data_IF_802233852452
#
_entry.id   IF_802233852452
#
_cell.length_a   1.000
_cell.length_b   1.000
_cell.length_c   1.000
_cell.angle_alpha   90.00
_cell.angle_beta   90.00
_cell.angle_gamma   90.00
#
_symmetry.space_group_name_H-M   'P 1'
#
loop_
_entity.id
_entity.type
_entity.pdbx_description
1 polymer ?
#
# COMPACT_ATOMS: atom_id res chain seq x y z
N UNK A 1 2.17 -21.62 16.77
CA UNK A 1 1.51 -20.60 16.94
C UNK A 1 1.66 -19.69 15.99
N UNK A 2 0.95 -18.79 16.17
CA UNK A 2 0.66 -17.53 14.89
C UNK A 2 1.06 -16.60 15.64
N UNK A 3 1.90 -15.69 14.72
CA UNK A 3 2.86 -14.71 16.04
C UNK A 3 2.13 -13.27 15.43
N UNK A 4 2.00 -12.31 15.99
CA UNK A 4 1.44 -11.24 15.78
C UNK A 4 1.88 -10.43 14.62
N UNK A 5 1.43 -10.12 13.30
CA UNK A 5 2.94 -9.60 12.11
C UNK A 5 2.09 -8.01 11.92
N UNK A 6 3.44 -7.44 11.98
CA UNK A 6 2.85 -5.58 11.54
C UNK A 6 3.63 -5.69 10.57
N UNK A 7 3.08 -4.42 9.68
CA UNK A 7 4.17 -4.22 8.33
C UNK A 7 3.91 -2.93 8.28
N UNK A 8 5.32 -2.22 7.72
CA UNK A 8 5.28 -0.70 7.56
C UNK A 8 5.38 -0.40 6.15
N UNK A 9 4.72 0.58 5.50
CA UNK A 9 4.04 0.53 3.76
C UNK A 9 4.45 1.51 3.00
N UNK A 10 6.04 1.48 2.52
CA UNK A 10 5.91 3.11 1.72
C UNK A 10 5.74 2.74 0.47
N UNK A 11 4.98 3.35 -0.45
CA UNK A 11 5.54 3.71 -2.15
C UNK A 11 7.09 4.27 -2.38
N UNK A 12 7.85 3.83 -3.35
CA UNK A 12 8.93 4.25 -3.60
C UNK A 12 8.82 5.47 -4.53
N UNK A 13 7.79 6.78 -4.31
CA UNK A 13 7.05 8.03 -4.79
C UNK A 13 7.66 9.28 -4.46
N UNK A 14 8.62 8.93 -2.94
CA UNK A 14 9.40 10.11 -2.75
C UNK A 14 9.74 9.84 -1.79
N UNK A 15 10.16 11.15 -0.75
CA UNK A 15 11.35 10.68 0.27
C UNK A 15 10.53 10.72 1.69
N UNK A 16 10.61 9.84 2.66
CA UNK A 16 10.12 9.18 3.87
C UNK A 16 9.88 10.69 4.57
N UNK A 17 8.58 11.05 5.02
CA UNK A 17 8.74 12.11 6.10
C UNK A 17 7.86 11.38 7.26
N UNK A 18 8.13 12.97 7.98
CA UNK A 18 7.86 12.61 9.98
C UNK A 18 6.68 11.58 10.03
N UNK A 19 5.93 11.68 9.11
CA UNK A 19 4.74 10.91 9.55
C UNK A 19 4.64 8.94 9.19
N UNK A 20 5.59 8.94 7.89
CA UNK A 20 6.50 7.56 7.32
C UNK A 20 7.47 7.09 9.24
N UNK A 21 7.98 7.87 9.31
CA UNK A 21 8.70 7.60 10.59
C UNK A 21 7.74 7.05 11.70
N UNK A 22 6.96 7.88 12.05
CA UNK A 22 6.13 7.66 13.41
C UNK A 22 5.70 6.36 12.69
N UNK A 23 5.10 6.08 11.98
CA UNK A 23 4.25 4.86 11.06
C UNK A 23 5.26 3.72 11.61
N UNK A 24 6.31 3.54 10.81
CA UNK A 24 7.32 2.97 10.99
C UNK A 24 7.59 2.42 12.35
N UNK A 25 7.70 3.15 13.39
CA UNK A 25 8.42 3.02 14.77
C UNK A 25 7.86 2.54 15.70
N UNK A 26 6.48 2.80 15.39
CA UNK A 26 4.84 2.61 15.93
C UNK A 26 5.24 0.92 15.79
N UNK A 27 4.85 0.80 14.30
CA UNK A 27 5.01 -0.51 14.27
C UNK A 27 6.19 -1.51 14.90
N UNK A 28 7.51 -1.43 14.84
CA UNK A 28 8.66 -1.71 15.47
C UNK A 28 8.30 -2.31 17.11
N UNK A 29 7.81 -0.93 18.02
CA UNK A 29 7.19 -0.55 19.14
C UNK A 29 6.34 -1.98 19.36
N UNK A 30 4.79 -1.82 18.39
CA UNK A 30 4.23 -2.74 18.62
C UNK A 30 4.66 -4.17 18.58
N UNK A 31 4.99 -4.47 17.28
CA UNK A 31 5.65 -6.21 17.31
C UNK A 31 7.07 -6.50 18.56
N UNK A 32 7.45 -5.50 19.47
CA UNK A 32 8.61 -6.11 19.84
C UNK A 32 7.86 -5.56 20.99
N UNK A 33 6.85 -5.23 21.61
CA UNK A 33 6.23 -5.40 22.99
C UNK A 33 5.75 -6.72 23.02
N UNK A 34 4.86 -7.43 21.79
CA UNK A 34 3.99 -8.65 21.94
C UNK A 34 4.97 -9.54 21.66
N UNK A 35 6.33 -9.73 21.07
CA UNK A 35 7.24 -10.36 20.95
C UNK A 35 6.59 -11.00 19.38
N UNK A 36 5.64 -10.15 18.33
CA UNK A 36 5.91 -10.38 16.97
C UNK A 36 6.69 -9.93 16.41
N UNK A 37 6.28 -9.97 14.65
CA UNK A 37 7.18 -9.72 13.75
C UNK A 37 6.69 -8.64 13.11
N UNK A 38 8.34 -7.82 12.03
CA UNK A 38 7.58 -6.69 11.76
C UNK A 38 8.35 -7.12 10.17
N UNK A 39 7.70 -6.61 9.46
CA UNK A 39 7.46 -6.98 8.08
C UNK A 39 8.37 -5.35 7.28
N UNK A 40 8.94 -5.36 6.23
CA UNK A 40 8.62 -4.13 5.02
C UNK A 40 7.73 -4.74 4.25
N UNK A 41 7.25 -4.28 3.64
CA UNK A 41 6.90 -4.59 1.70
C UNK A 41 6.85 -3.10 1.19
N UNK A 42 7.24 -2.86 0.08
CA UNK A 42 7.53 -1.93 -0.60
C UNK A 42 5.92 -1.90 -2.04
N UNK A 43 5.57 -0.69 -1.61
CA UNK A 43 3.75 -0.17 -2.23
C UNK A 43 4.24 0.00 -3.82
N UNK A 44 5.17 -0.91 -4.42
CA UNK A 44 5.58 -0.25 -5.85
C UNK A 44 4.91 -0.76 -7.13
N UNK A 45 3.24 -0.48 -6.73
CA UNK A 45 2.26 -1.17 -7.79
C UNK A 45 2.53 -0.16 -8.79
N UNK A 46 2.81 0.97 -8.66
CA UNK A 46 2.52 2.22 -9.75
C UNK A 46 3.76 2.45 -10.19
N UNK A 47 3.97 1.35 -11.31
CA UNK A 47 5.45 1.54 -11.57
C UNK A 47 5.76 2.96 -12.39
N UNK A 48 5.06 3.61 -12.78
CA UNK A 48 5.34 4.51 -13.07
C UNK A 48 6.05 6.12 -12.29
N UNK A 49 5.20 6.13 -11.17
CA UNK A 49 5.44 6.91 -10.43
C UNK A 49 6.72 6.47 -9.33
N UNK A 50 6.92 4.93 -9.33
CA UNK A 50 7.80 4.47 -8.30
C UNK A 50 9.44 4.28 -8.90
N UNK A 51 10.57 4.87 -7.90
CA UNK A 51 12.19 5.02 -8.51
C UNK A 51 12.95 3.81 -8.16
N UNK A 52 14.04 3.41 -8.15
CA UNK A 52 15.01 2.90 -7.62
C UNK A 52 15.72 4.02 -6.52
N UNK A 53 15.78 4.76 -6.62
CA UNK A 53 16.52 5.88 -5.88
C UNK A 53 15.20 5.77 -4.44
N UNK A 54 14.23 6.04 -4.39
CA UNK A 54 13.34 6.60 -3.60
C UNK A 54 13.73 5.09 -2.86
N UNK A 55 12.96 3.87 -3.56
CA UNK A 55 13.80 2.33 -2.33
C UNK A 55 14.87 2.21 -1.95
N UNK A 56 15.79 2.50 -2.88
CA UNK A 56 16.96 2.49 -1.92
C UNK A 56 17.19 3.65 -0.94
N UNK A 57 15.97 5.16 -0.86
CA UNK A 57 16.49 6.42 0.19
C UNK A 57 15.49 5.57 1.31
N UNK A 58 14.03 4.99 1.27
CA UNK A 58 13.68 4.38 2.29
C UNK A 58 14.31 3.41 3.27
N UNK A 59 14.94 2.46 2.60
CA UNK A 59 15.81 1.42 3.39
C UNK A 59 16.71 2.35 4.23
N UNK A 60 17.76 3.34 3.34
CA UNK A 60 18.66 3.79 4.08
C UNK A 60 18.15 4.66 5.34
N UNK A 61 17.19 5.15 5.32
CA UNK A 61 15.84 5.82 5.81
C UNK A 61 15.62 5.28 7.28
N UNK A 62 15.38 3.94 6.99
CA UNK A 62 14.69 2.89 8.01
C UNK A 62 15.56 2.46 8.76
N UNK A 63 16.94 2.30 7.85
CA UNK A 63 18.30 1.81 9.28
C UNK A 63 18.62 2.63 9.36
N UNK A 64 18.81 4.01 9.03
CA UNK A 64 19.26 5.59 10.21
C UNK A 64 18.43 5.69 11.47
N UNK A 65 17.17 5.43 10.78
CA UNK A 65 16.28 4.97 12.05
C UNK A 65 16.16 3.78 13.36
N UNK A 66 16.94 3.01 13.00
CA UNK A 66 17.73 2.07 13.47
C UNK A 66 16.23 0.72 13.29
N UNK A 67 16.05 0.85 12.73
CA UNK A 67 14.35 -0.09 12.28
C UNK A 67 15.23 -1.58 11.89
N UNK A 68 14.31 -2.39 12.58
CA UNK A 68 14.63 -3.65 11.72
C UNK A 68 13.46 -4.90 11.60
N UNK A 69 13.55 -5.31 10.65
CA UNK A 69 12.04 -5.79 9.30
C UNK A 69 12.33 -7.31 9.19
N UNK A 70 11.90 -8.21 9.32
CA UNK A 70 12.51 -9.50 8.70
C UNK A 70 12.75 -9.61 6.85
N UNK A 71 13.11 -10.68 6.63
CA UNK A 71 13.66 -10.44 5.30
C UNK A 71 13.50 -11.94 4.81
N UNK A 72 13.64 -12.30 3.75
CA UNK A 72 13.61 -11.16 2.71
C UNK A 72 12.00 -10.12 2.46
N UNK A 73 12.66 -8.87 2.12
CA UNK A 73 11.70 -7.93 2.11
C UNK A 73 10.85 -8.18 0.77
N UNK A 74 9.29 -7.66 0.97
CA UNK A 74 8.45 -8.24 0.14
C UNK A 74 8.12 -6.76 -0.74
N UNK A 75 8.46 -6.80 -2.42
CA UNK A 75 8.02 -6.22 -3.14
C UNK A 75 6.65 -6.34 -4.11
N UNK A 76 5.91 -5.30 -4.20
CA UNK A 76 4.07 -5.91 -4.76
C UNK A 76 4.67 -6.36 -6.19
N UNK A 77 5.07 -5.56 -7.04
CA UNK A 77 5.45 -5.86 -8.37
C UNK A 77 6.03 -7.44 -8.87
N UNK A 78 6.75 -7.88 -7.50
CA UNK A 78 7.03 -8.99 -7.90
C UNK A 78 5.69 -10.51 -7.91
N UNK A 79 5.01 -9.71 -7.60
CA UNK A 79 3.76 -10.62 -7.14
C UNK A 79 1.77 -10.20 -7.68
N UNK A 80 2.33 -9.31 -9.01
CA UNK A 80 1.55 -9.65 -9.43
C UNK A 80 0.38 -10.68 -10.43
N UNK A 81 1.21 -11.63 -10.72
CA UNK A 81 0.54 -13.11 -11.21
C UNK A 81 -0.39 -13.72 -9.82
N UNK A 82 -0.12 -13.65 -8.73
CA UNK A 82 -1.05 -13.53 -7.48
C UNK A 82 -2.05 -12.53 -7.45
N UNK A 83 -2.24 -11.34 -7.83
CA UNK A 83 -2.98 -10.59 -7.74
C UNK A 83 -4.14 -10.79 -8.95
N UNK A 84 -3.64 -11.22 -9.94
CA UNK A 84 -4.45 -11.24 -10.75
C UNK A 84 -5.13 -12.92 -10.65
N UNK A 85 -4.46 -13.94 -9.93
CA UNK A 85 -5.41 -15.03 -9.83
C UNK A 85 -6.09 -15.20 -8.72
N UNK A 86 -6.14 -13.98 -7.32
CA UNK A 86 -6.57 -13.54 -6.66
C UNK A 86 -8.48 -12.51 -7.66
N UNK A 87 -8.39 -11.57 -8.60
CA UNK A 87 -9.15 -10.87 -9.11
C UNK A 87 -9.89 -12.12 -9.61
N UNK A 88 -8.98 -13.03 -10.98
CA UNK A 88 -9.73 -14.25 -11.32
C UNK A 88 -10.74 -14.54 -10.32
N UNK A 89 -10.52 -15.55 -9.54
CA UNK A 89 -11.48 -15.76 -8.51
C UNK A 89 -12.74 -14.52 -8.01
N UNK A 90 -12.28 -13.82 -7.63
CA UNK A 90 -13.36 -12.93 -7.40
C UNK A 90 -14.13 -13.20 -8.59
N UNK A 91 -13.84 -12.40 -9.17
CA UNK A 91 -14.47 -12.50 -10.86
C UNK A 91 -15.96 -13.60 -10.98
N UNK A 92 -15.22 -15.01 -10.94
CA UNK A 92 -16.03 -16.25 -11.14
C UNK A 92 -16.98 -16.10 -9.89
N UNK A 93 -16.44 -15.49 -8.35
CA UNK A 93 -17.33 -15.27 -7.49
C UNK A 93 -18.81 -14.74 -7.24
N UNK A 94 -18.50 -13.65 -8.76
CA UNK A 94 -19.46 -12.48 -9.27
C UNK A 94 -19.89 -11.36 -8.00
N UNK A 95 -18.20 -11.17 -7.17
CA UNK A 95 -17.59 -10.06 -6.26
C UNK A 95 -17.26 -9.08 -6.71
N UNK A 96 -17.05 -9.32 -7.97
CA UNK A 96 -16.26 -8.08 -9.09
C UNK A 96 -17.28 -8.09 -10.23
N UNK A 97 -16.72 -6.55 -10.50
CA UNK A 97 -17.31 -6.38 -12.25
C UNK A 97 -16.82 -5.12 -13.00
N UNK A 98 -16.36 -5.18 -13.87
CA UNK A 98 -15.66 -4.16 -14.56
C UNK A 98 -16.11 -2.95 -14.68
N UNK A 99 -15.48 -1.65 -13.97
CA UNK A 99 -16.10 -0.31 -14.90
C UNK A 99 -15.79 0.21 -15.79
N UNK A 100 -16.70 0.94 -16.47
CA UNK A 100 -16.04 1.42 -18.17
C UNK A 100 -15.89 2.95 -18.00
N UNK A 101 -16.76 3.55 -17.36
CA UNK A 101 -16.97 5.14 -17.31
C UNK A 101 -15.49 5.90 -16.73
N UNK A 102 -14.74 6.79 -17.44
CA UNK A 102 -13.64 7.19 -17.02
C UNK A 102 -14.33 7.97 -16.12
N UNK A 103 -12.91 8.69 -15.65
CA UNK A 103 -12.97 9.69 -14.54
C UNK A 103 -13.69 10.75 -15.06
N UNK A 104 -13.92 11.57 -16.26
CA UNK A 104 -14.89 12.45 -17.24
C UNK A 104 -16.08 12.19 -16.75
N UNK A 105 -16.83 11.44 -17.26
CA UNK A 105 -18.06 10.58 -17.09
C UNK A 105 -18.62 10.37 -15.90
N UNK A 106 -17.59 9.54 -14.86
CA UNK A 106 -17.91 9.43 -13.34
C UNK A 106 -18.35 10.95 -12.95
N UNK A 107 -17.55 12.08 -12.90
CA UNK A 107 -17.69 13.32 -12.44
C UNK A 107 -18.83 14.04 -13.30
N UNK A 108 -19.40 14.25 -14.68
CA UNK A 108 -20.39 14.28 -15.34
C UNK A 108 -21.87 13.55 -14.78
N UNK A 109 -21.67 12.39 -14.55
CA UNK A 109 -23.21 11.76 -13.88
C UNK A 109 -23.17 12.50 -12.75
N UNK A 110 -22.62 12.47 -11.97
CA UNK A 110 -22.43 12.72 -9.92
C UNK A 110 -23.18 14.14 -10.08
N UNK A 111 -22.54 14.81 -11.05
CA UNK A 111 -22.82 16.58 -11.17
C UNK A 111 -24.41 16.26 -11.61
N UNK A 112 -24.96 15.87 -12.49
CA UNK A 112 -26.17 15.41 -12.90
C UNK A 112 -27.02 14.75 -11.89
N UNK A 113 -26.70 14.06 -11.40
CA UNK A 113 -27.85 13.15 -10.46
C UNK A 113 -27.58 13.81 -9.18
N UNK A 114 -27.26 15.04 -8.90
CA UNK A 114 -27.39 16.58 -7.46
C UNK A 114 -26.45 15.91 -6.78
N UNK A 115 -25.21 15.55 -6.76
CA UNK A 115 -24.69 14.83 -5.91
C UNK A 115 -23.47 16.15 -5.51
N UNK A 116 -24.22 17.20 -4.30
CA UNK A 116 -23.29 17.51 -3.18
C UNK A 116 -22.58 16.61 -2.14
N UNK A 117 -23.52 15.07 -1.79
CA UNK A 117 -23.61 14.50 -0.65
C UNK A 117 -22.88 13.16 -1.53
N UNK A 118 -22.43 12.96 -2.55
CA UNK A 118 -21.49 11.86 -3.36
C UNK A 118 -20.59 11.45 -2.41
N UNK A 119 -20.39 9.70 -2.15
CA UNK A 119 -19.44 9.31 -1.19
C UNK A 119 -17.91 9.64 -2.16
N UNK A 120 -17.01 10.36 -1.57
CA UNK A 120 -15.95 10.42 -2.08
C UNK A 120 -14.76 9.15 -1.32
N UNK A 121 -13.77 8.76 -1.94
CA UNK A 121 -12.83 8.05 -1.43
C UNK A 121 -11.82 9.19 -0.63
N UNK A 122 -11.46 8.94 0.21
CA UNK A 122 -10.40 9.11 0.97
C UNK A 122 -9.57 9.81 0.70
N UNK A 123 -9.13 9.39 -0.29
CA UNK A 123 -7.84 9.99 -1.38
C UNK A 123 -7.91 10.96 -2.63
N UNK A 124 -9.71 11.39 -2.64
CA UNK A 124 -10.54 12.39 -3.12
C UNK A 124 -11.34 11.93 -4.41
#
# INVERSE_FOLDING_TARGET
>A
MTLLTFRFAPSPNGELHLGHAYSALLNQQMATQVGGRLLLRIEDIDIARCTPQFETGIFRDLEWLGLRWEQPVRRQSEHFAEYQAVLDRLVAEELVYPAFMSRGEIRAFIAERGGRDWPRDPDG
#
